data_IF_667438952142
#
_entry.id   IF_667438952142
#
_cell.length_a   1.000
_cell.length_b   1.000
_cell.length_c   1.000
_cell.angle_alpha   90.00
_cell.angle_beta   90.00
_cell.angle_gamma   90.00
#
_symmetry.space_group_name_H-M   'P 1'
#
loop_
_entity.id
_entity.type
_entity.pdbx_description
1 polymer ?
#
# COMPACT_ATOMS: atom_id res chain seq x y z
N UNK A 1 -7.28 -7.80 29.41
CA UNK A 1 -6.37 -8.10 27.73
C UNK A 1 -7.11 -6.69 26.85
N UNK A 2 -7.74 -5.60 27.16
CA UNK A 2 -8.65 -4.76 26.31
C UNK A 2 -7.46 -3.74 26.34
N UNK A 3 -6.35 -3.15 26.94
CA UNK A 3 -5.16 -2.12 26.94
C UNK A 3 -4.72 -2.68 25.74
N UNK A 4 -4.23 -4.09 25.25
CA UNK A 4 -3.08 -4.26 24.34
C UNK A 4 -3.29 -4.24 23.34
N UNK A 5 -4.87 -4.57 23.02
CA UNK A 5 -5.91 -4.77 21.42
C UNK A 5 -5.28 -2.99 21.00
N UNK A 6 -6.12 -2.37 21.87
CA UNK A 6 -6.21 -0.64 21.52
C UNK A 6 -4.95 0.01 21.05
N UNK A 7 -4.07 -0.61 21.79
CA UNK A 7 -2.54 0.14 21.37
C UNK A 7 -1.88 -0.54 20.07
N UNK A 8 -1.85 -1.43 20.11
CA UNK A 8 -1.46 -2.58 19.35
C UNK A 8 -2.43 -2.09 17.66
N UNK A 9 -3.13 -1.72 17.99
CA UNK A 9 -4.17 -1.60 16.71
C UNK A 9 -3.56 -0.02 16.27
N UNK A 10 -3.58 1.03 16.98
CA UNK A 10 -3.31 2.00 17.41
C UNK A 10 -2.25 2.19 16.13
N UNK A 11 -1.22 1.78 16.38
CA UNK A 11 0.12 1.26 15.99
C UNK A 11 0.40 0.93 15.03
N UNK A 12 -0.34 -0.40 14.61
CA UNK A 12 -0.50 -0.65 13.18
C UNK A 12 -1.24 0.34 12.10
N UNK A 13 -1.89 1.32 12.51
CA UNK A 13 -2.77 2.14 11.95
C UNK A 13 -1.47 3.35 11.46
N UNK A 14 -1.03 3.40 12.80
CA UNK A 14 -0.17 4.92 12.31
C UNK A 14 0.70 3.97 11.46
N UNK A 15 1.40 2.70 11.32
CA UNK A 15 2.67 2.32 10.35
C UNK A 15 2.07 2.47 9.07
N UNK A 16 0.67 2.25 8.99
CA UNK A 16 -0.06 2.04 7.37
C UNK A 16 -0.44 3.85 7.54
N UNK A 17 -0.46 4.93 7.96
CA UNK A 17 -0.56 5.87 7.73
C UNK A 17 0.89 6.55 7.31
N UNK A 18 1.92 6.10 7.80
CA UNK A 18 3.49 6.10 7.66
C UNK A 18 3.90 5.99 6.22
N UNK A 19 3.14 4.84 5.94
CA UNK A 19 3.52 4.08 4.46
C UNK A 19 2.65 4.73 3.71
N UNK A 20 1.54 5.30 3.22
CA UNK A 20 0.78 5.89 2.56
C UNK A 20 0.91 7.27 2.50
N UNK A 21 1.62 7.83 3.31
CA UNK A 21 1.93 8.94 3.25
C UNK A 21 3.70 9.56 2.52
N UNK A 22 4.39 8.54 3.31
CA UNK A 22 5.98 8.16 2.69
C UNK A 22 5.75 7.35 1.11
N UNK A 23 5.12 6.24 0.86
CA UNK A 23 4.90 5.96 -0.55
C UNK A 23 4.33 7.43 -1.58
N UNK A 24 2.87 8.01 -1.19
CA UNK A 24 2.56 9.05 -1.88
C UNK A 24 3.42 10.16 -2.21
N UNK A 25 4.96 10.31 -1.25
CA UNK A 25 5.93 11.09 -1.57
C UNK A 25 6.69 10.82 -2.39
N UNK A 26 6.68 9.07 -2.38
CA UNK A 26 7.91 8.63 -3.40
C UNK A 26 7.18 8.38 -4.82
N UNK A 27 6.33 8.15 -5.36
CA UNK A 27 4.93 7.86 -6.19
C UNK A 27 5.39 9.22 -6.98
N UNK A 28 5.66 10.24 -5.97
CA UNK A 28 5.64 11.74 -7.31
C UNK A 28 7.35 11.87 -7.74
N UNK A 29 8.30 11.31 -6.74
CA UNK A 29 9.31 11.20 -7.44
C UNK A 29 9.60 10.08 -8.63
N UNK A 30 8.98 8.75 -8.19
CA UNK A 30 9.05 7.96 -9.55
C UNK A 30 7.97 8.24 -10.98
N UNK A 31 7.27 9.55 -10.58
CA UNK A 31 7.19 10.25 -11.82
C UNK A 31 7.42 11.17 -12.32
N UNK A 32 8.74 11.76 -11.60
CA UNK A 32 9.67 12.52 -12.22
C UNK A 32 10.75 11.70 -12.33
N UNK A 33 11.05 10.70 -12.36
CA UNK A 33 12.80 9.89 -12.35
C UNK A 33 12.88 10.14 -11.24
N UNK A 34 12.64 10.18 -10.65
CA UNK A 34 13.52 10.00 -8.64
C UNK A 34 13.13 8.87 -7.96
N UNK A 35 13.92 8.56 -7.51
CA UNK A 35 13.67 7.45 -6.43
C UNK A 35 13.56 7.40 -5.53
N UNK A 36 14.08 9.20 -4.46
CA UNK A 36 13.64 9.51 -3.66
C UNK A 36 13.83 8.27 -2.50
N UNK A 37 15.31 7.99 -2.14
CA UNK A 37 15.56 6.87 -1.53
C UNK A 37 15.07 6.85 -0.15
N UNK A 38 15.20 7.58 0.50
CA UNK A 38 14.65 7.83 1.78
C UNK A 38 13.02 7.99 2.50
N UNK A 39 12.16 8.59 1.37
CA UNK A 39 11.02 8.03 1.46
C UNK A 39 10.16 6.93 0.68
N UNK A 40 11.27 6.28 -0.10
CA UNK A 40 11.35 4.60 -0.80
C UNK A 40 11.55 3.87 0.42
N UNK A 41 12.64 4.14 1.38
CA UNK A 41 12.58 3.13 2.29
C UNK A 41 12.30 3.24 3.81
N UNK A 42 11.82 4.32 3.71
CA UNK A 42 10.54 4.70 4.60
C UNK A 42 9.04 3.90 4.85
N UNK A 43 8.88 4.25 3.19
CA UNK A 43 7.63 3.59 2.58
C UNK A 43 7.53 1.92 2.38
N UNK A 44 8.54 1.50 2.19
CA UNK A 44 8.79 -0.28 2.24
C UNK A 44 8.90 -0.44 3.40
N UNK A 45 9.50 -0.32 4.44
CA UNK A 45 10.05 -0.51 5.87
C UNK A 45 8.86 -0.72 6.37
N UNK A 46 7.91 0.65 6.54
CA UNK A 46 6.08 0.46 7.31
C UNK A 46 5.20 0.13 6.92
N UNK A 47 5.17 -0.30 5.62
CA UNK A 47 4.48 -0.75 4.59
C UNK A 47 5.01 -2.61 4.97
N UNK A 48 5.82 -3.04 4.84
CA UNK A 48 6.34 -4.28 6.02
C UNK A 48 5.93 -4.63 7.44
N UNK A 49 6.00 -3.04 8.63
CA UNK A 49 5.59 -3.67 9.41
C UNK A 49 4.10 -3.65 9.75
N UNK A 50 3.78 -2.58 8.78
CA UNK A 50 2.04 -2.93 8.80
C UNK A 50 1.84 -4.00 7.85
N UNK A 51 1.85 -4.57 7.30
CA UNK A 51 1.76 -6.19 6.76
C UNK A 51 1.95 -7.45 8.00
N UNK A 52 3.23 -6.95 8.40
CA UNK A 52 3.93 -8.34 9.38
C UNK A 52 2.91 -8.04 10.91
N UNK A 53 2.38 -6.73 11.44
CA UNK A 53 1.23 -6.55 12.30
C UNK A 53 -0.03 -6.96 12.03
N UNK A 54 -0.35 -6.78 11.24
CA UNK A 54 -1.49 -6.99 10.16
C UNK A 54 -2.12 -8.67 10.49
N UNK A 55 -1.03 -9.26 10.23
CA UNK A 55 -1.50 -10.96 10.47
C UNK A 55 -0.53 -11.15 12.00
N UNK A 56 -0.50 -10.37 12.72
CA UNK A 56 -0.46 -10.61 14.59
C UNK A 56 -1.45 -10.12 15.15
N UNK A 57 -2.46 -9.50 14.51
CA UNK A 57 -4.31 -9.78 14.87
C UNK A 57 -4.59 -11.54 15.29
N UNK A 58 -5.41 -10.77 16.27
CA UNK A 58 -6.14 -12.85 16.50
C UNK A 58 -6.80 -12.67 15.31
N UNK A 59 -6.65 -14.28 14.31
CA UNK A 59 -7.13 -14.36 13.44
C UNK A 59 -7.82 -15.57 13.85
N UNK A 60 -9.32 -15.74 13.76
CA UNK A 60 -10.09 -17.34 13.54
C UNK A 60 -10.37 -17.80 12.52
N UNK A 61 -10.27 -16.85 11.42
CA UNK A 61 -10.86 -17.32 10.09
C UNK A 61 -10.53 -17.08 8.70
N UNK A 62 -10.31 -17.58 7.52
CA UNK A 62 -9.82 -16.71 7.02
C UNK A 62 -10.28 -15.95 6.19
N UNK A 63 -10.34 -14.06 6.39
CA UNK A 63 -10.91 -12.98 5.98
C UNK A 63 -10.30 -12.21 4.82
N UNK A 64 -10.73 -11.37 3.97
CA UNK A 64 -10.44 -10.82 2.84
C UNK A 64 -9.20 -9.74 3.07
N UNK A 65 -8.68 -8.98 4.46
CA UNK A 65 -7.84 -8.55 5.29
C UNK A 65 -6.68 -9.21 5.08
N UNK A 66 -6.59 -10.75 5.31
CA UNK A 66 -5.51 -11.47 5.54
C UNK A 66 -5.52 -11.96 3.65
N UNK A 67 -6.28 -11.97 3.29
CA UNK A 67 -5.74 -12.35 1.59
C UNK A 67 -5.25 -11.07 0.67
N UNK A 68 -5.80 -10.07 0.90
CA UNK A 68 -5.01 -8.56 0.76
C UNK A 68 -3.60 -8.70 1.42
N UNK A 69 -3.36 -9.16 2.78
CA UNK A 69 -2.13 -8.84 3.08
C UNK A 69 -1.08 -10.07 2.97
N UNK A 70 -1.63 -11.59 2.26
CA UNK A 70 -0.68 -12.32 1.60
C UNK A 70 -0.01 -11.86 0.56
N UNK A 71 -1.12 -11.38 -0.65
CA UNK A 71 -1.04 -10.43 -1.86
C UNK A 71 -0.06 -9.35 -1.78
N UNK A 72 -0.20 -8.81 -0.96
CA UNK A 72 0.49 -7.62 -0.28
C UNK A 72 2.46 -7.89 -0.05
N UNK A 73 2.45 -8.87 0.80
CA UNK A 73 3.67 -9.86 1.01
C UNK A 73 4.14 -10.06 -0.58
N UNK A 74 3.73 -10.74 -1.28
CA UNK A 74 4.53 -11.06 -2.58
C UNK A 74 4.99 -9.78 -3.35
N UNK A 75 4.03 -8.72 -3.42
CA UNK A 75 4.77 -7.82 -4.31
C UNK A 75 5.60 -6.67 -3.39
N UNK A 76 5.56 -6.90 -1.89
CA UNK A 76 6.22 -6.04 -0.91
C UNK A 76 7.95 -7.16 -0.75
N UNK A 77 7.90 -8.20 -1.26
CA UNK A 77 9.16 -9.09 -1.62
C UNK A 77 9.59 -8.62 -2.90
N UNK A 78 8.93 -8.64 -3.56
CA UNK A 78 9.06 -8.45 -4.93
C UNK A 78 9.80 -6.99 -5.27
N UNK A 79 9.42 -6.09 -4.43
CA UNK A 79 10.21 -4.35 -4.66
C UNK A 79 11.52 -4.66 -3.70
N UNK A 80 11.31 -5.30 -2.71
CA UNK A 80 12.61 -5.13 -1.98
C UNK A 80 13.27 -5.83 -2.88
N UNK A 81 13.75 -7.02 -3.23
CA UNK A 81 14.38 -7.72 -3.81
C UNK A 81 14.97 -6.60 -5.36
N UNK A 82 13.84 -6.57 -5.97
CA UNK A 82 14.19 -5.55 -7.28
C UNK A 82 14.72 -4.61 -6.91
N UNK A 83 14.92 -3.96 -5.54
CA UNK A 83 15.56 -2.85 -5.38
C UNK A 83 16.90 -2.74 -4.82
N UNK A 84 17.35 -3.82 -3.80
CA UNK A 84 18.18 -4.25 -3.26
C UNK A 84 19.17 -4.85 -3.73
N UNK A 85 18.60 -6.32 -4.16
CA UNK A 85 19.08 -7.79 -4.85
C UNK A 85 19.87 -7.28 -5.99
N UNK A 86 18.38 -6.91 -7.08
CA UNK A 86 19.00 -6.73 -8.66
C UNK A 86 19.22 -5.08 -8.76
N UNK A 87 19.58 -4.38 -7.66
CA UNK A 87 19.84 -2.87 -7.79
C UNK A 87 18.99 -1.78 -9.13
N UNK A 88 17.99 -2.20 -9.44
CA UNK A 88 16.95 -1.67 -9.81
C UNK A 88 17.45 -1.92 -11.89
N UNK A 89 18.31 -3.01 -11.98
CA UNK A 89 18.86 -3.03 -13.65
C UNK A 89 17.86 -3.70 -14.44
N UNK A 90 18.10 -2.99 -15.34
CA UNK A 90 17.01 -3.27 -16.95
C UNK A 90 15.61 -3.95 -16.35
N UNK A 91 15.41 -5.27 -16.13
CA UNK A 91 13.98 -5.07 -16.27
C UNK A 91 12.86 -4.87 -14.54
N UNK A 92 14.46 -5.00 -14.17
CA UNK A 92 13.61 -5.14 -12.33
C UNK A 92 13.56 -3.59 -11.59
N UNK A 93 13.71 -3.07 -12.83
CA UNK A 93 13.26 -1.33 -12.87
C UNK A 93 11.59 -1.21 -12.30
N UNK A 94 11.23 -1.79 -13.91
CA UNK A 94 9.71 -1.93 -14.02
C UNK A 94 9.11 -2.95 -12.81
N UNK A 95 9.56 -4.06 -12.34
CA UNK A 95 9.39 -5.14 -11.60
C UNK A 95 9.14 -4.29 -10.16
N UNK A 96 9.92 -3.39 -9.60
CA UNK A 96 10.31 -2.26 -8.50
C UNK A 96 8.57 -1.50 -8.76
N UNK A 97 8.55 -0.99 -9.64
CA UNK A 97 7.84 0.24 -10.06
C UNK A 97 6.16 -0.47 -9.73
N UNK A 98 6.15 -1.31 -10.17
CA UNK A 98 4.79 -2.26 -10.01
C UNK A 98 4.69 -2.93 -8.94
N UNK A 99 5.74 -3.34 -8.37
CA UNK A 99 5.43 -4.28 -7.29
C UNK A 99 5.03 -2.96 -6.08
N UNK A 100 5.91 -1.75 -5.84
CA UNK A 100 5.88 -1.27 -4.86
C UNK A 100 4.52 -0.24 -5.59
N UNK A 101 4.12 0.06 -6.20
CA UNK A 101 2.64 0.82 -6.77
C UNK A 101 1.38 -0.13 -6.07
N UNK A 102 1.80 -1.05 -6.26
CA UNK A 102 0.76 -2.27 -6.13
C UNK A 102 1.13 -1.95 -4.53
N UNK A 103 1.64 -2.18 -3.94
CA UNK A 103 1.50 -2.57 -2.28
C UNK A 103 1.36 -1.02 -1.96
N UNK A 104 1.77 -0.33 -2.42
CA UNK A 104 0.99 1.23 -1.69
C UNK A 104 -0.56 1.63 -1.91
N UNK A 105 -1.08 1.13 -3.43
CA UNK A 105 -2.60 0.38 -3.55
C UNK A 105 -3.29 0.02 -2.72
N UNK A 106 -2.76 -0.87 -1.96
CA UNK A 106 -3.42 -2.06 -1.44
C UNK A 106 -3.48 -1.73 0.08
N UNK A 107 -2.31 -0.55 0.39
CA UNK A 107 -2.49 -0.10 1.94
C UNK A 107 -3.56 1.07 1.75
N UNK A 108 -4.04 2.04 0.62
CA UNK A 108 -4.93 3.20 0.56
C UNK A 108 -6.38 2.24 0.53
N UNK A 109 -6.01 1.17 -0.24
CA UNK A 109 -7.04 0.50 -0.36
C UNK A 109 -8.38 -0.26 1.15
N UNK A 110 -7.23 -0.58 1.75
CA UNK A 110 -7.35 -1.35 3.25
C UNK A 110 -7.97 0.02 4.05
N UNK A 111 -6.98 1.19 4.14
CA UNK A 111 -7.54 2.20 4.64
C UNK A 111 -8.78 2.92 4.45
N UNK A 112 -9.28 3.24 3.01
CA UNK A 112 -10.80 3.20 2.52
C UNK A 112 -11.65 2.00 3.05
N UNK A 113 -11.50 0.84 3.28
CA UNK A 113 -11.95 -0.42 3.93
C UNK A 113 -12.41 -0.19 5.58
N UNK A 114 -11.07 0.23 6.32
CA UNK A 114 -11.13 0.41 7.14
C UNK A 114 -11.92 2.13 7.87
N UNK A 115 -11.87 2.87 6.95
CA UNK A 115 -12.70 3.99 7.61
C UNK A 115 -14.19 3.82 7.32
N UNK A 116 -14.66 2.78 6.07
CA UNK A 116 -16.02 3.15 6.07
C UNK A 116 -16.66 2.19 7.30
N UNK A 117 -15.53 0.82 7.51
CA UNK A 117 -15.74 -0.17 9.06
C UNK A 117 -15.91 0.91 10.23
N UNK A 118 -15.46 1.88 10.55
CA UNK A 118 -14.83 2.78 11.82
C UNK A 118 -15.15 3.66 12.47
N UNK A 119 -15.72 4.50 11.21
CA UNK A 119 -16.16 6.05 11.19
C UNK A 119 -17.34 5.98 10.74
N UNK A 120 -17.97 6.45 11.59
CA UNK A 120 -19.94 6.45 11.72
C UNK A 120 -20.30 7.32 10.26
N UNK A 121 -19.87 8.56 10.13
CA UNK A 121 -20.46 8.90 8.94
C UNK A 121 -20.05 8.54 7.60
N UNK A 122 -19.34 7.50 7.68
CA UNK A 122 -18.75 6.97 6.15
C UNK A 122 -19.39 5.57 6.26
N UNK A 123 -20.08 5.02 7.77
CA UNK A 123 -20.26 3.77 7.98
C UNK A 123 -21.74 3.83 7.25
N UNK A 124 -22.37 5.04 7.75
CA UNK A 124 -23.37 5.69 7.74
C UNK A 124 -24.17 5.28 6.16
N UNK A 125 -23.15 5.96 5.08
CA UNK A 125 -23.16 6.01 3.63
C UNK A 125 -22.67 4.34 2.91
N UNK A 126 -22.27 3.22 3.86
CA UNK A 126 -22.04 2.34 2.74
C UNK A 126 -21.90 1.23 4.33
N UNK A 127 -23.35 1.02 4.97
CA UNK A 127 -22.94 0.21 6.33
C UNK A 127 -22.73 -1.40 5.60
N UNK A 128 -23.17 -2.14 4.60
CA UNK A 128 -22.68 -4.03 4.23
C UNK A 128 -21.17 -3.60 3.44
N UNK A 129 -20.87 -2.02 3.19
CA UNK A 129 -19.00 -2.45 2.45
C UNK A 129 -19.63 -2.53 0.98
N UNK A 130 -20.94 -2.27 0.59
CA UNK A 130 -21.42 -3.03 -1.01
C UNK A 130 -22.00 -2.04 -2.12
N UNK A 131 -22.41 -0.98 -0.97
CA UNK A 131 -23.27 0.24 -1.47
C UNK A 131 -22.08 1.03 -2.54
N UNK A 132 -23.12 1.64 -3.07
CA UNK A 132 -22.81 2.83 -4.02
C UNK A 132 -21.46 3.51 -4.11
N UNK A 133 -21.56 4.62 -2.10
CA UNK A 133 -20.57 5.64 -1.83
C UNK A 133 -19.16 4.77 -1.64
N UNK A 134 -19.37 3.67 -1.12
CA UNK A 134 -17.69 2.65 -1.09
C UNK A 134 -17.29 2.31 -2.44
N UNK A 135 -18.26 1.45 -3.29
CA UNK A 135 -17.71 1.66 -4.57
C UNK A 135 -17.03 2.59 -5.32
N UNK A 136 -17.67 3.82 -5.40
CA UNK A 136 -17.08 4.76 -5.77
C UNK A 136 -16.15 5.72 -5.37
N UNK A 137 -15.42 5.24 -4.15
CA UNK A 137 -14.16 5.51 -3.32
C UNK A 137 -13.40 4.73 -3.67
N UNK A 138 -13.40 3.39 -4.28
CA UNK A 138 -12.35 2.03 -4.12
C UNK A 138 -12.49 2.59 -5.79
N UNK A 139 -13.34 2.60 -6.71
CA UNK A 139 -12.97 3.09 -8.14
C UNK A 139 -12.51 4.19 -8.40
N UNK A 140 -12.28 5.33 -7.70
CA UNK A 140 -11.27 6.23 -7.62
C UNK A 140 -10.19 5.70 -7.13
N UNK A 141 -10.19 5.41 -6.15
CA UNK A 141 -8.35 4.92 -6.01
C UNK A 141 -7.76 3.93 -6.89
N UNK A 142 -8.22 3.56 -7.18
CA UNK A 142 -8.15 2.09 -8.04
C UNK A 142 -7.63 2.79 -10.02
N UNK A 143 -8.54 3.93 -10.31
CA UNK A 143 -8.16 4.71 -11.38
C UNK A 143 -6.82 5.34 -11.10
N UNK A 144 -6.86 6.22 -9.81
CA UNK A 144 -5.45 7.11 -9.61
C UNK A 144 -4.35 5.85 -9.73
N UNK A 145 -4.23 4.84 -9.34
CA UNK A 145 -3.24 3.87 -9.31
C UNK A 145 -3.11 3.25 -10.41
N UNK A 146 -3.59 3.03 -11.02
CA UNK A 146 -3.66 2.59 -12.57
C UNK A 146 -3.07 3.85 -13.16
N UNK A 147 -3.59 4.79 -13.16
CA UNK A 147 -3.25 5.83 -13.92
C UNK A 147 -1.70 6.17 -13.44
N UNK A 148 -1.50 6.24 -12.28
CA UNK A 148 0.40 6.60 -11.88
C UNK A 148 1.25 5.80 -12.51
N UNK A 149 0.37 4.38 -12.03
CA UNK A 149 1.49 2.88 -12.73
C UNK A 149 1.77 2.97 -14.39
N UNK A 150 0.90 3.53 -14.73
CA UNK A 150 0.97 3.80 -16.36
C UNK A 150 2.08 4.83 -16.18
N UNK A 151 1.69 6.03 -15.76
CA UNK A 151 2.41 7.59 -16.21
C UNK A 151 3.88 6.91 -15.47
N UNK A 152 4.34 6.09 -14.27
CA UNK A 152 5.28 5.67 -13.68
C UNK A 152 6.19 4.90 -14.44
N UNK A 153 5.37 3.73 -15.09
CA UNK A 153 6.41 2.79 -16.49
C UNK A 153 6.82 3.44 -17.99
N UNK A 154 6.28 4.54 -17.96
CA UNK A 154 6.20 5.29 -19.51
C UNK A 154 6.94 6.33 -19.11
N UNK A 155 7.07 7.35 -17.98
CA UNK A 155 8.35 8.25 -18.10
C UNK A 155 9.59 7.82 -17.06
N UNK A 156 9.31 6.61 -16.42
CA UNK A 156 10.81 6.70 -15.74
C UNK A 156 11.38 5.59 -16.79
N UNK A 157 12.28 5.98 -17.61
CA UNK A 157 13.19 6.09 -18.59
C UNK A 157 14.49 5.83 -17.58
N UNK A 158 15.47 4.68 -18.49
CA UNK A 158 16.73 4.24 -18.31
C UNK A 158 17.33 5.64 -18.01
N UNK A 159 18.22 6.38 -17.15
CA UNK A 159 19.45 7.02 -17.30
C UNK A 159 20.09 6.46 -17.84
N UNK A 160 20.76 6.52 -19.54
CA UNK A 160 21.60 5.99 -20.79
C UNK A 160 22.62 6.18 -19.94
N UNK A 161 23.37 5.03 -19.46
CA UNK A 161 24.41 5.00 -18.95
C UNK A 161 25.35 4.99 -20.81
#
# INVERSE_FOLDING_TARGET
MILGMASFTLFHVILSLVGIVSGLVALRGWLASDLRPGWTATFLATTLGTTITGFLFPITAFTPAIGVGIITTAFLLGAVAALYLFRLSGRWRATFLVCAIVSLYFNVFVLVVQAFLKVDALNALAPNGNEPPFAIAQGIVLVAFVTAGYLCLRRFRTASA
#
